data_IF_549164792318
#
_entry.id   IF_549164792318
#
_cell.length_a   1.000
_cell.length_b   1.000
_cell.length_c   1.000
_cell.angle_alpha   90.00
_cell.angle_beta   90.00
_cell.angle_gamma   90.00
#
_symmetry.space_group_name_H-M   'P 1'
#
loop_
_entity.id
_entity.type
_entity.pdbx_description
1 polymer ?
#
# COMPACT_ATOMS: atom_id res chain seq x y z
N UNK A 1 -3.07 -12.37 -14.57
CA UNK A 1 -2.97 -11.64 -12.94
C UNK A 1 -1.90 -11.29 -13.13
N UNK A 2 -2.33 -9.81 -12.74
CA UNK A 2 -1.14 -8.83 -13.21
C UNK A 2 -0.01 -9.31 -12.06
N UNK A 3 1.59 -9.31 -12.40
CA UNK A 3 2.74 -9.28 -11.14
C UNK A 3 2.53 -8.41 -10.38
N UNK A 4 3.28 -8.62 -9.24
CA UNK A 4 3.20 -7.55 -8.12
C UNK A 4 4.76 -7.29 -7.41
N UNK A 5 5.32 -6.38 -7.77
CA UNK A 5 6.99 -6.28 -6.77
C UNK A 5 6.66 -5.25 -6.06
N UNK A 6 7.12 -5.25 -5.06
CA UNK A 6 7.54 -4.25 -3.96
C UNK A 6 8.67 -3.39 -4.12
N UNK A 7 9.08 -2.25 -4.25
CA UNK A 7 9.85 -1.43 -3.75
C UNK A 7 10.64 -1.71 -3.01
N UNK A 8 11.83 -1.37 -2.68
CA UNK A 8 12.60 -1.31 -1.89
C UNK A 8 12.11 -0.30 -0.43
N UNK A 9 11.73 1.01 -1.62
CA UNK A 9 11.23 1.55 -0.39
C UNK A 9 9.97 1.62 0.19
N UNK A 10 8.86 0.74 -0.43
CA UNK A 10 7.69 0.26 0.04
C UNK A 10 8.20 -1.47 1.03
N UNK A 11 8.94 -1.79 0.89
CA UNK A 11 9.89 -2.81 2.13
C UNK A 11 9.87 -2.14 2.85
N UNK A 12 10.77 -1.17 3.19
CA UNK A 12 11.14 -0.33 4.26
C UNK A 12 10.11 0.27 4.88
N UNK A 13 8.88 0.85 4.38
CA UNK A 13 7.73 2.02 4.91
C UNK A 13 6.97 0.28 5.31
N UNK A 14 6.88 -0.90 4.95
CA UNK A 14 6.46 -2.01 5.79
C UNK A 14 7.25 -1.96 7.26
N UNK A 15 8.28 -2.52 7.10
CA UNK A 15 8.74 -2.11 8.35
C UNK A 15 8.87 -0.98 9.18
N UNK A 16 8.90 0.61 8.97
CA UNK A 16 8.36 1.34 9.93
C UNK A 16 7.09 1.09 10.17
N UNK A 17 5.93 0.50 9.28
CA UNK A 17 4.82 0.69 9.66
C UNK A 17 4.78 -0.71 11.09
N UNK A 18 5.38 -1.58 11.10
CA UNK A 18 5.32 -2.63 11.93
C UNK A 18 6.19 -1.95 13.36
N UNK A 19 7.11 -1.23 13.55
CA UNK A 19 7.96 -0.93 14.40
C UNK A 19 7.06 -0.14 14.86
N UNK A 20 6.01 0.77 14.52
CA UNK A 20 5.19 2.02 14.69
C UNK A 20 4.01 1.07 15.39
N UNK A 21 3.23 0.56 15.39
CA UNK A 21 2.19 -0.55 15.68
C UNK A 21 2.73 -1.14 17.08
N UNK A 22 4.33 -1.68 17.01
CA UNK A 22 4.19 -2.45 18.46
C UNK A 22 4.92 -1.10 19.34
N UNK A 23 5.29 0.13 19.44
CA UNK A 23 5.67 1.12 19.63
C UNK A 23 4.36 1.53 20.23
N UNK A 24 3.54 2.02 19.34
CA UNK A 24 2.00 2.68 20.23
C UNK A 24 0.79 1.58 20.24
N UNK A 25 1.44 0.19 21.38
CA UNK A 25 0.87 -0.65 21.60
C UNK A 25 -0.42 -1.17 20.89
N UNK A 26 -0.89 -0.88 19.60
CA UNK A 26 -1.70 -1.12 18.76
C UNK A 26 -2.14 -2.97 18.99
N UNK A 27 -3.76 -2.62 19.33
CA UNK A 27 -4.37 -3.80 19.42
C UNK A 27 -4.55 -4.80 17.64
N UNK A 28 -4.19 -5.50 17.98
CA UNK A 28 -3.85 -6.70 17.00
C UNK A 28 -3.31 -6.34 14.94
N UNK A 29 -2.11 -6.10 15.96
CA UNK A 29 -0.98 -5.86 14.56
C UNK A 29 -1.06 -6.71 13.66
N UNK A 30 -1.29 -8.24 13.97
CA UNK A 30 -1.12 -9.61 12.89
C UNK A 30 -2.28 -8.90 11.80
N UNK A 31 -3.48 -8.57 12.40
CA UNK A 31 -4.93 -8.15 11.38
C UNK A 31 -4.86 -7.08 10.34
N UNK A 32 -3.89 -5.86 11.34
CA UNK A 32 -3.33 -4.77 10.39
C UNK A 32 -2.57 -4.89 9.05
N UNK A 33 -1.64 -5.46 9.71
CA UNK A 33 -0.88 -5.88 8.32
C UNK A 33 -1.11 -6.84 7.72
N UNK A 34 -1.95 -7.63 7.89
CA UNK A 34 -2.54 -8.71 7.03
C UNK A 34 -3.66 -8.11 6.10
N UNK A 35 -4.43 -7.20 6.46
CA UNK A 35 -5.55 -6.11 5.69
C UNK A 35 -4.30 -4.91 4.24
N UNK A 36 -3.29 -4.87 4.50
CA UNK A 36 -2.36 -3.86 4.26
C UNK A 36 -1.71 -4.98 2.76
N UNK A 37 -1.43 -6.46 3.42
CA UNK A 37 -1.37 -7.41 2.29
C UNK A 37 -2.42 -7.79 1.76
N UNK A 38 -3.31 -8.11 1.95
CA UNK A 38 -4.70 -8.53 0.98
C UNK A 38 -4.96 -7.37 -0.20
N UNK A 39 -5.06 -5.79 0.65
CA UNK A 39 -5.34 -4.96 -0.54
C UNK A 39 -3.94 -4.97 -1.48
N UNK A 40 -2.69 -5.38 -1.19
CA UNK A 40 -1.77 -5.29 -2.46
C UNK A 40 -1.58 -6.56 -3.64
N UNK A 41 -2.29 -7.49 -2.55
CA UNK A 41 -2.83 -8.71 -3.72
C UNK A 41 -3.90 -8.83 -4.72
N UNK A 42 -5.12 -7.57 -4.16
CA UNK A 42 -6.20 -7.31 -5.07
C UNK A 42 -5.56 -6.54 -6.51
N UNK A 43 -4.41 -6.04 -6.46
CA UNK A 43 -3.63 -5.42 -7.56
C UNK A 43 -3.14 -6.54 -8.39
N UNK A 44 -3.19 -7.84 -8.34
CA UNK A 44 -2.94 -8.88 -9.39
C UNK A 44 -4.37 -9.54 -9.98
N UNK A 45 -5.45 -8.85 -9.54
CA UNK A 45 -6.69 -8.92 -10.34
C UNK A 45 -6.98 -7.90 -10.85
N UNK A 46 -7.04 -6.61 -10.12
CA UNK A 46 -7.46 -5.37 -10.03
C UNK A 46 -6.11 -3.96 -10.23
N UNK A 47 -5.50 -4.06 -11.21
CA UNK A 47 -4.56 -3.25 -11.23
C UNK A 47 -4.76 -1.88 -11.54
N UNK A 48 -6.15 -1.20 -11.99
CA UNK A 48 -6.24 -0.01 -12.48
C UNK A 48 -7.87 0.16 -11.43
N UNK A 49 -7.67 -0.26 -10.13
CA UNK A 49 -8.78 -0.05 -9.00
C UNK A 49 -8.20 0.98 -8.00
N UNK A 50 -6.98 1.52 -7.95
CA UNK A 50 -6.48 2.61 -7.50
C UNK A 50 -6.75 4.15 -8.25
N UNK A 51 -7.30 4.89 -7.41
CA UNK A 51 -7.39 6.58 -7.84
C UNK A 51 -5.79 6.95 -8.85
N UNK A 52 -5.97 7.31 -10.28
CA UNK A 52 -4.91 8.03 -10.63
C UNK A 52 -4.59 9.16 -9.81
N UNK A 53 -3.50 9.45 -9.56
CA UNK A 53 -2.82 10.43 -9.02
C UNK A 53 -1.84 11.61 -10.17
N UNK A 54 -1.44 11.16 -11.39
CA UNK A 54 -0.69 11.08 -12.34
C UNK A 54 -0.54 10.33 -13.71
N UNK A 55 -0.25 10.45 -14.77
CA UNK A 55 -0.14 9.58 -15.98
C UNK A 55 0.36 7.90 -15.50
N UNK A 56 0.78 7.85 -14.76
CA UNK A 56 1.90 6.62 -14.27
C UNK A 56 1.38 6.66 -12.69
N UNK A 57 0.80 7.06 -11.98
CA UNK A 57 1.04 6.95 -10.23
C UNK A 57 -0.94 6.61 -10.02
N UNK A 58 -1.12 5.67 -9.40
CA UNK A 58 -2.09 5.26 -8.70
C UNK A 58 -1.79 5.02 -7.00
N UNK A 59 -3.12 5.24 -6.50
CA UNK A 59 -3.35 5.65 -4.80
C UNK A 59 -4.23 4.67 -4.77
N UNK A 60 -3.78 3.41 -3.76
CA UNK A 60 -4.71 2.69 -3.36
C UNK A 60 -4.78 2.63 -1.58
N UNK A 61 -6.73 3.03 -1.22
CA UNK A 61 -6.29 3.59 0.14
C UNK A 61 -7.25 2.14 0.31
N UNK A 62 -6.60 1.88 1.87
CA UNK A 62 -6.77 0.93 3.17
C UNK A 62 -6.94 0.66 3.88
N UNK A 63 -8.25 0.63 4.73
CA UNK A 63 -8.94 0.77 5.63
C UNK A 63 -10.07 2.41 5.41
N UNK A 64 -10.32 2.85 6.91
CA UNK A 64 -11.41 3.48 6.80
C UNK A 64 -10.79 4.36 7.93
N UNK A 65 -11.31 6.31 7.68
CA UNK A 65 -11.34 7.24 8.34
C UNK A 65 -9.64 7.54 8.68
N UNK A 66 -9.20 7.88 9.81
CA UNK A 66 -7.63 8.30 10.41
C UNK A 66 -6.85 7.32 10.54
N UNK A 67 -7.91 6.33 10.29
CA UNK A 67 -6.51 5.06 10.41
C UNK A 67 -5.67 4.19 9.10
N UNK A 68 -6.23 4.64 7.92
CA UNK A 68 -6.06 4.21 6.73
C UNK A 68 -4.31 4.36 6.52
N UNK A 69 -3.96 3.25 5.35
CA UNK A 69 -2.47 3.02 4.91
C UNK A 69 -3.32 3.80 3.25
N UNK A 70 -2.48 4.20 2.89
CA UNK A 70 -1.99 4.73 1.53
C UNK A 70 -1.12 3.85 0.44
N UNK A 71 -1.19 2.98 -0.38
CA UNK A 71 -0.29 2.22 -1.65
C UNK A 71 -0.35 3.21 -2.57
N UNK A 72 1.05 4.05 -2.78
CA UNK A 72 0.94 4.35 -4.26
C UNK A 72 2.13 3.40 -5.08
N UNK A 73 1.63 3.11 -6.14
CA UNK A 73 1.39 2.40 -7.20
C UNK A 73 1.72 2.38 -8.80
N UNK A 74 2.50 2.29 -9.29
CA UNK A 74 2.52 1.93 -10.77
C UNK A 74 1.84 0.92 -11.58
N UNK A 75 0.89 0.78 -12.45
CA UNK A 75 0.79 -0.53 -13.35
C UNK A 75 1.12 -0.29 -14.76
N UNK A 76 2.56 -0.69 -15.30
CA UNK A 76 2.67 -1.14 -16.51
C UNK A 76 1.95 -1.81 -17.14
N UNK A 77 1.42 -1.65 -18.29
CA UNK A 77 0.59 -2.79 -18.90
C UNK A 77 1.04 -3.74 -19.77
N UNK A 78 2.37 -3.03 -20.69
CA UNK A 78 3.35 -3.59 -21.43
C UNK A 78 3.94 -4.68 -21.12
N UNK A 79 4.19 -4.94 -19.72
CA UNK A 79 5.01 -5.70 -18.53
C UNK A 79 3.34 -6.54 -17.67
N UNK A 80 2.29 -6.32 -17.82
CA UNK A 80 1.35 -6.55 -16.86
C UNK A 80 2.25 -6.42 -15.59
N UNK A 81 2.14 -5.64 -14.73
CA UNK A 81 3.31 -5.53 -13.99
C UNK A 81 2.69 -4.45 -12.96
N UNK A 82 2.04 -4.18 -11.12
CA UNK A 82 2.00 -3.28 -10.83
C UNK A 82 3.31 -3.31 -9.42
N UNK A 83 4.40 -2.37 -9.75
CA UNK A 83 4.73 -1.92 -8.69
C UNK A 83 4.40 -0.61 -7.89
N UNK A 84 5.09 -1.20 -6.49
CA UNK A 84 4.37 -1.13 -5.17
C UNK A 84 5.21 -0.28 -4.96
N UNK A 85 5.29 1.13 -5.07
CA UNK A 85 6.36 2.19 -5.13
C UNK A 85 6.80 2.74 -3.47
N UNK A 86 5.72 2.89 -2.32
CA UNK A 86 5.64 3.20 -1.25
C UNK A 86 4.34 2.79 -0.37
N UNK A 87 4.21 3.14 0.81
CA UNK A 87 3.25 2.20 1.76
C UNK A 87 3.13 3.55 2.98
N UNK A 88 2.15 4.64 2.85
CA UNK A 88 2.17 5.67 4.17
C UNK A 88 1.14 5.11 4.81
N UNK A 89 0.79 5.67 6.13
CA UNK A 89 -0.53 6.29 7.36
C UNK A 89 -0.78 7.41 6.66
N UNK A 90 -2.10 7.16 6.46
CA UNK A 90 -2.70 8.66 6.11
C UNK A 90 -2.63 9.42 7.33
N UNK A 91 -2.46 9.19 8.35
CA UNK A 91 -1.96 10.45 9.22
C UNK A 91 -0.53 10.91 9.35
N UNK A 92 0.69 10.28 7.94
CA UNK A 92 1.72 11.05 8.18
C UNK A 92 1.67 11.76 6.99
N UNK A 93 0.61 11.59 6.07
CA UNK A 93 0.48 12.13 5.05
C UNK A 93 -0.47 13.31 4.49
N UNK A 94 -0.74 13.80 5.97
CA UNK A 94 -1.45 15.51 5.96
C UNK A 94 -0.18 16.37 5.44
N UNK A 95 -0.60 17.12 4.94
CA UNK A 95 -0.01 18.67 4.27
C UNK A 95 0.05 19.31 5.61
#
# INVERSE_FOLDING_TARGET
>A
MARLELMPDAIEDLDRIVDYLVQSKASSIPKKIQRIQQAIKWLETNPRIGHAISADKRELFIGQRGHGYVVVYTYLADVDTAFVLTIQSQRQRRP
#
